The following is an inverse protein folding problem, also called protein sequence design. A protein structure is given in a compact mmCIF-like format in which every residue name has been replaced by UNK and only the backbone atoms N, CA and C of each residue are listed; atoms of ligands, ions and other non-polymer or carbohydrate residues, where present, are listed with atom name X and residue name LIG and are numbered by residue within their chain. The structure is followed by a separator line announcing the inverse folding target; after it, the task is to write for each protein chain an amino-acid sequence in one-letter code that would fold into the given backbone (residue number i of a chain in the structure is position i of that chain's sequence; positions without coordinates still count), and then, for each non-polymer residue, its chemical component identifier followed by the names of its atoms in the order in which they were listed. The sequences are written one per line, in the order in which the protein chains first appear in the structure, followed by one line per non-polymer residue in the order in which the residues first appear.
data_IF_292092490987
#
_entry.id   IF_292092490987
#
_cell.length_a   1.000
_cell.length_b   1.000
_cell.length_c   1.000
_cell.angle_alpha   90.00
_cell.angle_beta   90.00
_cell.angle_gamma   90.00
#
_symmetry.space_group_name_H-M   'P 1'
#
loop_
_entity.id
_entity.type
_entity.pdbx_description
1 polymer ?
#
# COMPACT_ATOMS: atom_id res chain seq x y z
N UNK A 1 49.22 -43.02 -1.97
CA UNK A 1 48.69 -43.82 -2.58
C UNK A 1 47.55 -44.03 -1.10
N UNK A 2 46.83 -42.99 -1.09
CA UNK A 2 45.28 -43.87 -2.21
C UNK A 2 44.63 -45.02 -1.69
N UNK A 3 43.74 -44.77 -0.72
CA UNK A 3 42.46 -45.38 -0.74
C UNK A 3 41.29 -45.18 -0.19
N UNK A 4 40.34 -45.70 -1.02
CA UNK A 4 38.96 -45.28 -1.38
C UNK A 4 37.87 -45.16 -0.32
N UNK A 5 36.88 -44.04 -0.09
CA UNK A 5 36.10 -43.93 0.58
C UNK A 5 35.06 -43.67 -0.21
N UNK A 6 33.90 -44.89 -0.54
CA UNK A 6 32.62 -44.80 -1.07
C UNK A 6 31.81 -43.68 -0.43
N UNK A 7 31.24 -42.84 -1.42
CA UNK A 7 29.94 -42.26 -0.35
C UNK A 7 28.51 -43.07 -1.28
N UNK A 8 27.70 -42.87 -0.17
CA UNK A 8 26.19 -43.43 -0.73
C UNK A 8 25.52 -42.36 -1.75
N UNK A 9 25.17 -42.49 -2.79
CA UNK A 9 23.85 -41.35 -3.04
C UNK A 9 22.59 -42.02 -2.48
N UNK A 10 22.15 -40.69 -1.97
CA UNK A 10 20.76 -40.30 -1.91
C UNK A 10 20.04 -39.34 -2.19
N UNK A 11 19.64 -39.91 -3.28
CA UNK A 11 18.42 -38.66 -4.42
C UNK A 11 17.67 -37.73 -3.25
N UNK A 12 17.36 -36.42 -3.43
CA UNK A 12 16.59 -35.79 -2.02
C UNK A 12 14.95 -35.94 -3.30
N UNK A 13 14.23 -36.61 -2.52
CA UNK A 13 13.12 -36.72 -3.08
C UNK A 13 12.03 -35.65 -2.44
N UNK A 14 11.27 -35.51 -3.59
CA UNK A 14 10.08 -34.35 -3.83
C UNK A 14 9.90 -34.14 -2.48
N UNK A 15 9.99 -32.51 -1.76
CA UNK A 15 9.08 -32.03 -0.99
C UNK A 15 8.81 -30.60 -1.82
N UNK A 16 7.95 -30.38 -2.97
CA UNK A 16 7.57 -29.13 -3.46
C UNK A 16 6.05 -29.33 -3.81
N UNK A 17 5.20 -30.26 -3.22
CA UNK A 17 3.95 -30.52 -3.81
C UNK A 17 3.08 -29.13 -2.87
N UNK A 18 3.30 -28.81 -1.84
CA UNK A 18 2.76 -28.11 -0.59
C UNK A 18 3.23 -26.40 -0.84
N UNK A 19 4.51 -26.20 -1.24
CA UNK A 19 4.41 -24.64 -1.44
C UNK A 19 4.52 -24.33 -2.77
N UNK A 20 4.32 -25.38 -4.33
CA UNK A 20 3.30 -25.18 -5.21
C UNK A 20 2.08 -24.70 -5.06
N UNK A 21 1.19 -25.12 -4.21
CA UNK A 21 -0.31 -25.45 -3.59
C UNK A 21 -0.70 -23.86 -3.33
N UNK A 22 -0.05 -23.33 -1.98
CA UNK A 22 0.01 -22.44 -1.81
C UNK A 22 0.24 -20.86 -2.56
N UNK A 23 1.27 -21.49 -3.77
CA UNK A 23 1.95 -20.05 -4.45
C UNK A 23 0.70 -20.33 -5.70
N UNK A 24 -0.15 -20.90 -6.04
CA UNK A 24 -0.68 -21.13 -7.16
C UNK A 24 -2.75 -20.50 -6.06
N UNK A 25 -2.64 -21.03 -5.14
CA UNK A 25 -3.59 -20.29 -4.31
C UNK A 25 -3.72 -18.78 -4.06
N UNK A 26 -2.49 -18.21 -4.38
CA UNK A 26 -1.87 -16.90 -3.85
C UNK A 26 -2.31 -16.43 -5.13
N UNK A 27 -1.57 -16.68 -6.15
CA UNK A 27 -1.87 -15.93 -7.49
C UNK A 27 -2.81 -16.23 -8.04
N UNK A 28 -3.96 -16.96 -8.11
CA UNK A 28 -5.12 -16.93 -8.05
C UNK A 28 -6.02 -16.05 -7.42
N UNK A 29 -6.17 -15.29 -5.99
CA UNK A 29 -6.67 -14.57 -5.32
C UNK A 29 -5.92 -13.03 -5.57
N UNK A 30 -4.90 -13.10 -5.73
CA UNK A 30 -4.41 -12.15 -6.61
C UNK A 30 -4.76 -11.50 -7.82
N UNK A 31 -5.27 -12.47 -8.69
CA UNK A 31 -6.05 -12.22 -10.23
C UNK A 31 -7.44 -11.41 -9.63
N UNK A 32 -7.93 -12.70 -8.93
CA UNK A 32 -9.18 -12.47 -8.70
C UNK A 32 -9.54 -10.82 -7.93
N UNK A 33 -8.20 -10.39 -7.34
CA UNK A 33 -8.35 -8.94 -6.53
C UNK A 33 -8.54 -7.89 -7.71
N UNK A 34 -7.33 -8.33 -8.49
CA UNK A 34 -7.12 -7.08 -9.60
C UNK A 34 -8.28 -6.99 -10.66
N UNK A 35 -8.93 -8.11 -10.98
CA UNK A 35 -10.16 -7.77 -11.72
C UNK A 35 -11.61 -7.35 -11.16
N UNK A 36 -11.42 -7.95 -10.04
CA UNK A 36 -12.35 -6.80 -9.05
C UNK A 36 -11.90 -5.54 -9.49
N UNK A 37 -10.39 -5.08 -9.08
CA UNK A 37 -10.14 -3.23 -9.36
C UNK A 37 -10.94 -2.96 -10.68
N UNK A 38 -10.04 -3.90 -11.85
CA UNK A 38 -10.47 -3.66 -12.93
C UNK A 38 -12.16 -2.86 -13.12
N UNK A 39 -13.03 -3.81 -12.65
CA UNK A 39 -14.45 -3.94 -12.60
C UNK A 39 -14.89 -2.47 -12.00
N UNK A 40 -14.70 -2.43 -10.65
CA UNK A 40 -14.70 -1.03 -9.95
C UNK A 40 -14.19 0.12 -10.19
N UNK A 41 -13.08 0.22 -11.00
CA UNK A 41 -12.73 1.25 -11.56
C UNK A 41 -13.36 1.61 -12.92
N UNK A 42 -13.98 0.69 -13.69
CA UNK A 42 -14.62 0.92 -15.01
C UNK A 42 -16.09 1.19 -14.14
N UNK A 43 -16.82 0.63 -13.55
CA UNK A 43 -17.74 1.06 -12.79
C UNK A 43 -17.95 2.20 -11.98
N UNK A 44 -17.35 2.75 -11.58
CA UNK A 44 -16.77 4.28 -10.72
C UNK A 44 -16.76 5.12 -11.88
N UNK A 45 -16.18 5.31 -13.12
CA UNK A 45 -16.01 6.26 -14.72
C UNK A 45 -17.45 6.57 -15.12
N UNK A 46 -18.10 5.04 -15.18
CA UNK A 46 -19.11 5.01 -16.02
C UNK A 46 -20.45 6.11 -14.93
N UNK A 47 -20.71 5.52 -13.58
CA UNK A 47 -21.52 6.22 -12.87
C UNK A 47 -21.22 7.92 -12.76
N UNK A 48 -19.74 8.34 -12.58
CA UNK A 48 -19.19 8.91 -12.38
C UNK A 48 -18.41 10.15 -13.15
N UNK A 49 -18.50 11.26 -13.64
CA UNK A 49 -17.86 11.49 -14.92
C UNK A 49 -16.36 11.98 -14.00
N UNK A 50 -16.47 12.65 -13.24
CA UNK A 50 -15.50 13.70 -12.27
C UNK A 50 -14.28 12.72 -12.18
N UNK A 51 -14.23 11.07 -12.13
CA UNK A 51 -13.23 10.05 -11.96
C UNK A 51 -12.41 9.81 -13.23
N UNK A 52 -13.11 10.18 -14.55
CA UNK A 52 -12.51 10.11 -15.61
C UNK A 52 -11.11 10.45 -15.99
N UNK A 53 -10.86 11.70 -15.64
CA UNK A 53 -9.49 12.70 -15.57
C UNK A 53 -8.71 12.02 -14.98
N UNK A 54 -8.94 11.74 -13.84
CA UNK A 54 -8.06 11.15 -12.27
C UNK A 54 -8.37 9.56 -12.88
N UNK A 55 -8.43 8.54 -13.72
CA UNK A 55 -8.22 7.91 -14.04
C UNK A 55 -7.25 7.76 -15.50
N UNK A 56 -7.56 8.12 -16.26
CA UNK A 56 -6.69 8.80 -17.75
C UNK A 56 -5.39 8.99 -16.91
N UNK A 57 -5.35 10.13 -15.96
CA UNK A 57 -3.82 10.19 -15.34
C UNK A 57 -2.88 9.36 -14.90
N UNK A 58 -3.54 8.02 -14.57
CA UNK A 58 -3.03 6.82 -13.71
C UNK A 58 -3.07 5.61 -15.17
N UNK A 59 -3.55 5.24 -15.48
CA UNK A 59 -3.73 4.08 -16.40
C UNK A 59 -4.42 4.51 -17.89
N UNK A 60 -3.68 3.57 -18.46
CA UNK A 60 -4.53 3.28 -20.18
C UNK A 60 -4.95 2.02 -20.06
N UNK A 61 -5.98 1.96 -21.30
CA UNK A 61 -6.42 0.49 -21.84
C UNK A 61 -5.42 -0.49 -21.91
N UNK A 62 -4.20 -0.48 -21.90
CA UNK A 62 -3.08 -1.71 -21.73
C UNK A 62 -2.83 -2.21 -21.21
N UNK A 63 -3.17 -1.31 -19.53
CA UNK A 63 -3.48 -2.02 -18.12
C UNK A 63 -4.09 -2.40 -17.49
N UNK A 64 -5.16 -2.72 -18.45
CA UNK A 64 -6.27 -3.70 -18.03
C UNK A 64 -6.10 -5.11 -18.30
N UNK A 65 -6.23 -6.45 -17.70
CA UNK A 65 -6.17 -7.67 -17.73
C UNK A 65 -7.23 -8.20 -18.64
N UNK A 66 -8.44 -7.76 -18.33
CA UNK A 66 -9.49 -8.67 -19.17
C UNK A 66 -9.81 -7.33 -20.16
N UNK A 67 -9.60 -8.02 -21.59
CA UNK A 67 -9.70 -7.39 -22.81
C UNK A 67 -11.20 -6.78 -23.03
N UNK A 68 -12.15 -6.69 -22.38
CA UNK A 68 -13.23 -6.25 -22.04
C UNK A 68 -13.03 -4.62 -21.20
N UNK A 69 -12.57 -5.00 -20.53
CA UNK A 69 -11.98 -3.88 -19.30
C UNK A 69 -11.49 -2.59 -20.33
N UNK A 70 -10.21 -3.37 -21.10
CA UNK A 70 -9.25 -2.34 -21.78
C UNK A 70 -10.24 -1.68 -23.12
N UNK A 71 -11.08 -2.38 -23.33
CA UNK A 71 -11.80 -2.27 -24.74
C UNK A 71 -12.74 -0.80 -23.86
N UNK A 72 -13.53 -0.82 -23.27
CA UNK A 72 -13.75 -0.40 -22.30
C UNK A 72 -13.40 1.26 -22.01
N UNK A 73 -11.96 0.97 -21.52
CA UNK A 73 -11.34 1.95 -21.21
C UNK A 73 -10.49 2.99 -22.47
N UNK A 74 -10.22 2.45 -23.56
CA UNK A 74 -9.86 2.73 -24.56
C UNK A 74 -10.98 3.39 -25.52
N UNK A 75 -12.46 3.22 -25.38
CA UNK A 75 -13.59 4.22 -25.59
C UNK A 75 -13.87 5.42 -24.53
N UNK A 76 -13.49 5.19 -23.24
CA UNK A 76 -13.34 6.49 -22.36
C UNK A 76 -12.48 7.14 -22.85
N UNK A 77 -10.92 6.95 -23.06
CA UNK A 77 -9.81 7.62 -23.11
C UNK A 77 -10.54 8.27 -24.61
N UNK A 78 -10.84 7.78 -25.53
CA UNK A 78 -11.43 8.47 -26.66
C UNK A 78 -12.68 9.32 -26.92
N UNK A 79 -13.52 8.80 -25.58
CA UNK A 79 -14.39 9.97 -25.45
C UNK A 79 -13.96 11.56 -24.98
N UNK A 80 -13.31 10.67 -23.91
CA UNK A 80 -12.80 11.82 -22.86
C UNK A 80 -11.60 13.19 -23.90
N UNK A 81 -11.17 12.33 -24.71
CA UNK A 81 -10.34 13.49 -25.94
C UNK A 81 -11.02 13.84 -26.20
N UNK A 82 -11.93 14.02 -27.00
CA UNK A 82 -13.21 15.01 -27.74
C UNK A 82 -13.74 15.90 -26.87
N UNK A 83 -13.71 15.28 -25.63
CA UNK A 83 -14.96 16.29 -24.78
C UNK A 83 -16.41 15.87 -24.70
N UNK A 84 -16.40 14.88 -25.23
CA UNK A 84 -17.91 13.82 -25.16
C UNK A 84 -18.41 13.43 -23.60
N UNK A 85 -19.56 13.22 -23.24
CA UNK A 85 -19.35 12.49 -22.21
C UNK A 85 -19.24 10.90 -22.26
N UNK A 86 -18.87 10.88 -20.88
CA UNK A 86 -18.48 9.56 -20.60
C UNK A 86 -19.22 8.52 -20.04
N UNK A 87 -20.08 8.12 -20.00
CA UNK A 87 -21.33 7.30 -19.79
C UNK A 87 -21.77 5.89 -20.07
N UNK A 88 -22.31 5.03 -19.60
CA UNK A 88 -22.87 4.12 -20.51
C UNK A 88 -23.27 3.88 -21.44
N UNK A 89 -24.11 4.90 -22.28
CA UNK A 89 -24.89 4.85 -23.23
C UNK A 89 -23.50 5.39 -24.40
N UNK A 90 -22.88 6.60 -23.86
CA UNK A 90 -21.86 7.04 -24.69
C UNK A 90 -20.79 5.94 -25.19
N UNK A 91 -20.47 5.50 -24.29
CA UNK A 91 -19.58 4.37 -24.82
C UNK A 91 -19.63 3.17 -25.44
N UNK A 92 -20.58 2.72 -25.28
CA UNK A 92 -21.56 1.55 -26.42
C UNK A 92 -21.71 2.13 -27.16
N UNK A 93 -22.14 3.25 -27.48
CA UNK A 93 -22.45 3.43 -28.90
C UNK A 93 -21.04 3.92 -29.48
N UNK A 94 -20.35 4.43 -28.87
CA UNK A 94 -18.99 4.31 -29.14
C UNK A 94 -18.03 2.87 -29.68
N UNK A 95 -18.15 1.73 -29.02
CA UNK A 95 -18.04 0.56 -29.37
C UNK A 95 -18.84 -0.41 -30.72
N UNK A 96 -20.08 0.03 -30.44
CA UNK A 96 -20.86 -0.15 -31.78
C UNK A 96 -20.50 0.69 -32.82
N UNK A 97 -20.11 1.40 -33.14
CA UNK A 97 -19.53 2.33 -34.11
C UNK A 97 -18.45 1.98 -34.41
N UNK A 98 -17.78 1.61 -33.72
CA UNK A 98 -16.37 0.67 -34.18
C UNK A 98 -16.24 -0.84 -34.25
N UNK A 99 -17.85 -1.54 -34.46
CA UNK A 99 -17.46 -2.83 -34.72
C UNK A 99 -17.04 -3.66 -33.87
N UNK A 100 -17.19 -3.01 -32.10
CA UNK A 100 -16.24 -4.12 -30.93
C UNK A 100 -17.48 -4.52 -29.90
N UNK A 101 -18.88 -4.27 -30.36
CA UNK A 101 -19.33 -4.31 -29.40
C UNK A 101 -20.04 -5.92 -29.08
N UNK A 102 -19.59 -6.68 -30.03
CA UNK A 102 -19.85 -8.30 -30.16
C UNK A 102 -18.27 -8.93 -29.55
N UNK A 103 -17.50 -8.13 -28.89
CA UNK A 103 -16.26 -7.99 -28.12
C UNK A 103 -16.82 -8.14 -26.51
N UNK A 104 -17.74 -6.83 -26.14
CA UNK A 104 -17.99 -6.39 -24.61
C UNK A 104 -19.45 -6.31 -24.91
N UNK A 105 -20.29 -7.57 -24.09
CA UNK A 105 -21.73 -8.71 -23.84
C UNK A 105 -22.10 -6.52 -22.86
N UNK A 106 -23.35 -6.19 -23.69
CA UNK A 106 -24.12 -5.19 -22.94
C UNK A 106 -24.91 -5.34 -21.34
N UNK A 107 -24.91 -6.38 -21.12
CA UNK A 107 -24.95 -7.06 -19.93
C UNK A 107 -23.82 -7.17 -18.87
N UNK A 108 -22.46 -6.73 -19.34
CA UNK A 108 -21.09 -6.30 -18.70
C UNK A 108 -21.56 -4.90 -18.03
N UNK A 109 -21.78 -4.16 -18.88
CA UNK A 109 -21.89 -2.60 -17.81
C UNK A 109 -22.97 -2.66 -16.89
N UNK A 110 -23.69 -3.98 -16.60
CA UNK A 110 -24.45 -3.52 -15.25
C UNK A 110 -23.63 -4.16 -14.28
N UNK A 111 -22.36 -5.26 -14.53
CA UNK A 111 -21.66 -5.58 -13.75
C UNK A 111 -20.49 -4.99 -13.28
N UNK A 112 -20.01 -4.13 -13.88
CA UNK A 112 -19.29 -2.85 -13.93
C UNK A 112 -19.66 -1.80 -12.98
N UNK A 113 -21.03 -1.63 -13.09
CA UNK A 113 -22.19 -0.43 -12.15
C UNK A 113 -22.03 -1.40 -10.88
N UNK A 114 -22.66 -2.28 -10.92
CA UNK A 114 -22.35 -3.03 -9.36
C UNK A 114 -21.36 -3.48 -8.49
N UNK A 115 -20.33 -3.15 -9.29
CA UNK A 115 -18.83 -3.79 -8.31
C UNK A 115 -18.27 -1.86 -7.72
N UNK A 116 -19.04 -1.07 -8.20
CA UNK A 116 -18.78 -0.04 -7.41
C UNK A 116 -19.49 0.26 -6.41
N UNK A 117 -18.61 1.05 -5.39
CA UNK A 117 -19.33 1.03 -4.12
C UNK A 117 -19.18 2.91 -3.61
N UNK A 118 -18.09 3.16 -3.80
CA UNK A 118 -17.75 4.29 -3.27
C UNK A 118 -16.31 4.81 -3.73
N UNK A 119 -16.26 6.42 -3.78
CA UNK A 119 -15.31 6.78 -4.24
C UNK A 119 -13.93 6.59 -3.65
N UNK A 120 -14.26 6.61 -1.94
CA UNK A 120 -13.11 7.21 -1.41
C UNK A 120 -12.06 5.75 -1.48
N UNK A 121 -12.27 4.52 -1.86
CA UNK A 121 -11.71 3.25 -2.21
C UNK A 121 -10.86 3.75 -3.95
N UNK A 122 -11.08 4.49 -4.63
CA UNK A 122 -10.89 4.31 -6.40
C UNK A 122 -9.76 4.44 -6.18
N UNK A 123 -8.57 5.01 -5.82
CA UNK A 123 -7.24 5.25 -6.19
C UNK A 123 -6.54 4.14 -5.84
N UNK A 124 -6.95 3.52 -4.34
CA UNK A 124 -6.65 2.17 -4.51
C UNK A 124 -6.73 1.00 -5.32
N UNK A 125 -8.19 1.12 -5.99
CA UNK A 125 -8.68 0.20 -6.73
C UNK A 125 -7.24 0.61 -8.34
N UNK A 126 -6.95 1.89 -9.18
CA UNK A 126 -6.35 2.37 -10.01
C UNK A 126 -4.92 1.46 -9.62
N UNK A 127 -4.18 2.17 -7.92
CA UNK A 127 -2.94 1.55 -8.13
C UNK A 127 -3.02 0.14 -8.42
N UNK A 128 -3.92 -1.04 -7.57
CA UNK A 128 -3.83 -2.00 -8.30
C UNK A 128 -3.80 -2.40 -9.31
N UNK A 129 -4.49 -1.81 -10.22
CA UNK A 129 -4.52 -1.93 -11.62
C UNK A 129 -2.88 -1.76 -12.24
N UNK A 130 -2.51 -1.01 -11.99
CA UNK A 130 -1.59 -0.13 -12.41
C UNK A 130 -0.67 -1.16 -11.96
N UNK A 131 -0.43 -1.45 -11.08
CA UNK A 131 0.95 -2.32 -10.41
C UNK A 131 0.68 -3.67 -11.29
N UNK A 132 -0.11 -4.23 -11.41
CA UNK A 132 -0.82 -5.95 -11.97
C UNK A 132 -0.43 -5.19 -13.22
N UNK A 133 -0.77 -4.36 -13.80
CA UNK A 133 -0.17 -4.05 -15.64
C UNK A 133 1.53 -3.77 -15.48
N UNK A 134 1.83 -3.55 -14.60
CA UNK A 134 3.16 -2.89 -14.31
C UNK A 134 4.32 -4.58 -14.23
N UNK A 135 4.24 -5.09 -13.28
CA UNK A 135 4.19 -6.70 -12.82
C UNK A 135 4.41 -7.62 -14.05
N UNK A 136 3.12 -7.57 -15.04
CA UNK A 136 3.15 -8.17 -16.09
C UNK A 136 3.87 -7.54 -17.72
N UNK A 137 4.12 -6.58 -17.55
CA UNK A 137 5.72 -6.08 -18.46
C UNK A 137 6.79 -6.33 -17.71
N UNK A 138 7.29 -6.05 -16.78
CA UNK A 138 8.20 -6.70 -15.88
C UNK A 138 8.67 -8.12 -16.61
N UNK A 139 7.64 -8.91 -16.09
CA UNK A 139 7.38 -10.62 -16.90
C UNK A 139 8.03 -10.50 -18.19
N UNK A 140 7.22 -9.85 -18.88
CA UNK A 140 7.82 -9.77 -20.19
C UNK A 140 8.64 -9.42 -20.89
N UNK A 141 9.23 -8.80 -20.07
CA UNK A 141 10.87 -8.00 -20.28
C UNK A 141 11.47 -8.70 -19.91
N UNK A 142 11.61 -9.66 -19.05
CA UNK A 142 12.45 -10.93 -18.38
C UNK A 142 12.61 -11.95 -19.58
N UNK A 143 11.11 -12.34 -19.99
CA UNK A 143 11.40 -13.15 -20.92
C UNK A 143 11.62 -12.90 -22.49
N UNK A 144 11.43 -11.77 -22.87
CA UNK A 144 12.48 -10.44 -23.88
C UNK A 144 14.11 -11.04 -23.65
N UNK A 145 14.45 -10.78 -22.78
CA UNK A 145 15.63 -10.34 -22.16
C UNK A 145 16.64 -11.83 -22.32
N UNK A 146 15.61 -12.81 -21.51
CA UNK A 146 16.38 -14.00 -21.59
C UNK A 146 16.34 -15.10 -23.01
N UNK A 147 15.45 -14.53 -23.78
CA UNK A 147 15.39 -14.88 -25.42
C UNK A 147 16.75 -14.55 -26.10
N UNK A 148 16.71 -12.93 -25.76
CA UNK A 148 17.78 -12.32 -26.72
C UNK A 148 18.88 -13.05 -26.41
N UNK A 149 19.11 -13.39 -25.14
CA UNK A 149 20.51 -13.89 -24.77
C UNK A 149 20.86 -15.33 -25.39
N UNK A 150 19.76 -16.29 -25.49
CA UNK A 150 19.67 -17.46 -26.24
C UNK A 150 19.89 -17.24 -27.39
N UNK A 151 19.25 -15.84 -27.79
CA UNK A 151 19.34 -16.43 -29.41
C UNK A 151 20.99 -15.19 -30.02
N UNK A 152 21.69 -15.29 -29.57
CA UNK A 152 23.26 -14.16 -29.80
C UNK A 152 22.55 -12.95 -30.19
N UNK A 153 21.76 -12.16 -29.62
CA UNK A 153 21.13 -11.17 -29.83
C UNK A 153 22.21 -10.08 -29.67
N UNK A 154 22.41 -8.97 -30.22
CA UNK A 154 23.00 -7.33 -29.94
C UNK A 154 23.21 -7.13 -28.17
N UNK A 155 24.60 -6.43 -28.00
CA UNK A 155 23.93 -5.84 -26.70
C UNK A 155 23.16 -4.97 -26.64
N UNK A 156 23.23 -3.81 -28.23
CA UNK A 156 22.29 -2.49 -27.74
C UNK A 156 20.99 -3.18 -27.44
N UNK A 157 20.21 -3.85 -27.82
CA UNK A 157 18.51 -4.40 -27.98
C UNK A 157 18.76 -4.93 -26.17
N UNK A 158 19.29 -5.73 -25.98
CA UNK A 158 19.29 -5.92 -24.74
C UNK A 158 19.18 -5.08 -23.37
N UNK A 159 20.47 -3.95 -23.80
CA UNK A 159 20.84 -2.73 -23.03
C UNK A 159 19.04 -1.79 -22.95
N UNK A 160 18.58 -1.62 -24.48
CA UNK A 160 17.43 -1.14 -24.46
C UNK A 160 16.13 -1.91 -23.38
N UNK A 161 16.31 -3.24 -23.52
CA UNK A 161 15.09 -3.71 -22.32
C UNK A 161 15.64 -3.63 -20.84
N UNK A 162 17.05 -3.74 -20.33
CA UNK A 162 16.94 -3.20 -19.45
C UNK A 162 16.77 -2.10 -19.10
N UNK A 163 17.11 -0.83 -19.70
CA UNK A 163 16.69 0.59 -19.59
C UNK A 163 15.32 0.85 -19.92
N UNK A 164 14.05 -0.24 -20.01
CA UNK A 164 12.82 -0.30 -19.71
C UNK A 164 12.37 -1.03 -18.81
N UNK A 165 12.84 -2.06 -18.08
CA UNK A 165 12.35 -2.25 -16.36
C UNK A 165 13.11 -1.11 -15.64
N UNK A 166 14.47 -0.34 -16.11
CA UNK A 166 15.00 0.57 -14.68
C UNK A 166 13.75 1.45 -14.75
N UNK A 167 13.17 2.21 -15.78
CA UNK A 167 12.12 3.09 -15.98
C UNK A 167 10.68 2.58 -14.98
N UNK A 168 10.64 1.13 -14.99
CA UNK A 168 9.40 1.00 -14.46
C UNK A 168 9.45 0.76 -12.98
N UNK A 169 10.97 0.54 -12.95
CA UNK A 169 11.28 0.13 -11.08
C UNK A 169 11.51 1.59 -10.36
N UNK A 170 11.98 3.13 -11.83
CA UNK A 170 12.23 4.24 -11.13
C UNK A 170 10.39 4.83 -11.09
N UNK A 171 9.85 4.12 -11.67
CA UNK A 171 8.06 4.61 -11.17
C UNK A 171 7.64 4.43 -10.00
N UNK A 172 8.10 3.15 -9.46
CA UNK A 172 7.69 1.86 -8.22
C UNK A 172 8.64 2.32 -7.10
N UNK A 173 9.73 2.93 -6.95
CA UNK A 173 10.68 3.72 -6.25
C UNK A 173 9.81 4.75 -6.45
N UNK A 174 8.85 5.64 -5.42
CA UNK A 174 8.63 6.93 -6.06
C UNK A 174 9.72 7.61 -6.69
N UNK A 175 8.51 9.09 -6.95
CA UNK A 175 9.14 9.94 -7.77
C UNK A 175 10.44 10.30 -6.43
N UNK A 176 11.34 10.78 -6.98
CA UNK A 176 12.41 11.53 -6.24
C UNK A 176 11.45 13.07 -6.09
N UNK A 177 11.38 13.43 -4.74
CA UNK A 177 10.06 14.44 -4.33
C UNK A 177 10.90 15.51 -5.28
N UNK A 178 9.98 16.22 -6.07
CA UNK A 178 10.84 17.33 -6.52
C UNK A 178 10.99 17.99 -5.22
N UNK A 179 12.38 18.48 -5.20
CA UNK A 179 13.24 19.06 -3.78
C UNK A 179 12.41 20.78 -4.05
N UNK A 180 11.75 21.29 -3.87
CA UNK A 180 11.08 22.14 -3.27
C UNK A 180 12.05 23.10 -2.59
N UNK A 181 12.98 24.19 -2.53
CA UNK A 181 13.56 25.21 -1.92
C UNK A 181 12.41 26.18 -1.44
N UNK A 182 12.32 26.32 -0.01
CA UNK A 182 11.15 27.13 0.62
C UNK A 182 12.07 28.36 1.47
N UNK A 183 12.02 29.39 1.16
CA UNK A 183 12.55 30.62 1.87
C UNK A 183 11.58 30.83 3.08
N UNK A 184 12.14 30.25 4.35
CA UNK A 184 11.41 30.65 5.78
C UNK A 184 10.93 32.33 5.74
N UNK A 185 11.61 33.41 5.42
CA UNK A 185 11.61 34.51 6.02
C UNK A 185 10.31 35.40 6.09
N UNK A 186 9.49 34.82 5.06
CA UNK A 186 8.34 35.80 5.35
C UNK A 186 7.15 34.96 5.89
N UNK A 187 7.31 33.51 6.09
CA UNK A 187 6.07 32.23 6.39
C UNK A 187 5.78 32.54 8.03
N UNK A 188 4.80 32.47 8.11
CA UNK A 188 3.76 33.00 9.82
C UNK A 188 3.83 31.83 10.03
N UNK A 189 4.33 30.94 11.16
CA UNK A 189 4.05 29.94 11.98
C UNK A 189 2.54 29.70 12.12
N UNK A 190 1.80 28.64 12.23
CA UNK A 190 0.66 28.51 12.56
C UNK A 190 0.39 27.96 14.26
N UNK A 191 -0.28 28.50 14.94
CA UNK A 191 -0.23 27.57 16.02
C UNK A 191 -0.24 25.94 15.99
N UNK A 192 0.71 25.25 16.91
CA UNK A 192 0.94 24.03 17.12
C UNK A 192 -0.38 23.56 17.84
N UNK A 193 -0.69 22.46 17.48
CA UNK A 193 -1.47 21.66 18.38
C UNK A 193 -0.70 20.45 19.23
N UNK A 194 -1.02 20.31 20.18
CA UNK A 194 -0.25 19.03 21.15
C UNK A 194 -0.85 18.10 21.66
N UNK A 195 0.06 16.79 21.54
CA UNK A 195 -0.77 15.70 22.15
C UNK A 195 -0.15 16.16 23.72
N UNK A 196 1.21 16.14 24.17
CA UNK A 196 1.40 17.08 24.94
C UNK A 196 2.68 17.86 24.97
N UNK A 197 1.86 19.31 25.86
CA UNK A 197 1.82 20.52 25.28
C UNK A 197 3.91 20.88 25.19
N UNK A 198 4.27 21.48 24.71
CA UNK A 198 5.62 22.25 24.53
C UNK A 198 6.27 21.29 24.12
N UNK A 199 6.57 19.78 24.18
CA UNK A 199 6.99 18.67 23.96
C UNK A 199 6.64 17.61 22.65
N UNK A 200 5.28 17.22 22.50
CA UNK A 200 4.60 16.76 21.50
C UNK A 200 3.91 17.48 21.08
N UNK A 201 4.15 17.48 19.36
CA UNK A 201 3.06 18.33 18.82
C UNK A 201 2.30 17.48 17.60
N UNK A 202 1.19 17.59 17.60
CA UNK A 202 0.11 16.51 17.03
C UNK A 202 0.79 16.73 15.52
N UNK A 203 0.78 15.90 14.84
CA UNK A 203 0.90 15.29 13.36
C UNK A 203 2.13 15.07 13.25
N UNK A 204 3.00 15.50 13.81
CA UNK A 204 4.50 15.74 13.51
C UNK A 204 5.14 14.29 14.46
N UNK A 205 6.31 13.74 14.12
CA UNK A 205 7.30 13.24 14.96
C UNK A 205 8.20 13.39 15.53
N UNK A 206 7.98 12.59 16.98
CA UNK A 206 8.52 13.39 18.00
C UNK A 206 9.66 11.67 18.22
N UNK A 207 11.12 12.67 18.49
CA UNK A 207 12.13 11.67 18.89
C UNK A 207 12.60 11.78 20.29
N UNK A 208 12.50 10.51 20.99
CA UNK A 208 13.45 10.60 23.03
C UNK A 208 14.51 9.54 22.22
N UNK A 209 15.77 9.89 22.60
CA UNK A 209 16.85 9.57 22.79
C UNK A 209 17.82 9.55 23.63
N UNK A 210 18.46 8.21 24.22
CA UNK A 210 19.12 8.37 25.87
C UNK A 210 20.08 7.05 25.24
N UNK A 211 20.73 6.93 26.42
CA UNK A 211 21.50 5.46 26.65
C UNK A 211 21.07 4.38 27.16
N UNK A 212 20.97 2.83 27.17
CA UNK A 212 20.23 1.63 27.76
C UNK A 212 20.16 2.01 29.14
N UNK A 213 19.30 1.29 29.20
CA UNK A 213 18.37 1.38 31.25
C UNK A 213 18.04 2.83 31.77
N UNK A 214 18.23 4.13 31.00
CA UNK A 214 18.13 5.36 31.30
C UNK A 214 16.63 4.94 31.49
N UNK A 215 15.65 4.33 31.44
CA UNK A 215 14.25 3.94 31.38
C UNK A 215 13.38 4.80 30.33
N UNK A 216 14.04 4.91 29.33
CA UNK A 216 13.40 5.52 28.21
C UNK A 216 12.01 4.68 27.79
N UNK A 217 11.75 3.45 27.65
CA UNK A 217 10.64 3.05 27.50
C UNK A 217 9.46 2.89 28.84
N UNK A 218 10.25 3.42 30.06
CA UNK A 218 9.49 3.65 31.13
C UNK A 218 8.57 4.90 31.06
N UNK A 219 9.54 5.63 30.62
CA UNK A 219 8.88 7.17 30.04
C UNK A 219 7.68 7.10 29.01
N UNK A 220 7.88 6.32 27.84
CA UNK A 220 7.10 6.23 26.79
C UNK A 220 5.83 5.43 27.30
N UNK A 221 6.02 4.54 28.06
CA UNK A 221 4.86 4.03 28.65
C UNK A 221 3.78 4.30 29.57
N UNK A 222 4.88 5.25 30.15
CA UNK A 222 4.07 6.19 31.32
C UNK A 222 3.20 7.40 30.37
N UNK A 223 3.46 8.08 29.29
CA UNK A 223 3.41 8.73 28.54
C UNK A 223 2.14 8.72 27.98
N UNK A 224 1.85 7.07 27.51
CA UNK A 224 0.92 6.51 26.57
C UNK A 224 0.35 6.67 27.82
N UNK A 225 0.30 6.13 29.10
CA UNK A 225 -0.90 5.72 29.89
C UNK A 225 -1.93 7.26 30.23
N UNK A 226 -0.77 8.11 30.49
CA UNK A 226 -1.26 9.78 30.87
C UNK A 226 -1.91 10.40 29.68
N UNK A 227 -1.56 9.79 28.45
CA UNK A 227 -2.49 10.27 27.28
C UNK A 227 -3.71 9.43 27.04
N UNK A 228 -3.78 8.49 27.10
CA UNK A 228 -5.09 7.52 27.08
C UNK A 228 -6.31 7.39 28.27
N UNK A 229 -5.42 8.76 29.46
CA UNK A 229 -6.83 8.85 30.43
C UNK A 229 -7.13 10.51 30.18
N UNK A 230 -5.99 11.05 29.49
CA UNK A 230 -7.09 12.55 29.28
C UNK A 230 -6.45 13.49 30.43
N UNK A 231 -6.78 14.57 30.38
CA UNK A 231 -6.77 15.44 31.71
C UNK A 231 -5.52 15.57 32.42
N UNK A 232 -4.66 14.48 31.93
CA UNK A 232 -3.04 14.17 32.91
C UNK A 232 -2.50 15.41 32.80
N UNK A 233 -1.69 15.50 33.46
CA UNK A 233 -0.23 16.52 33.50
C UNK A 233 0.81 15.37 33.62
N UNK A 234 1.94 16.01 33.24
CA UNK A 234 3.32 15.41 33.47
C UNK A 234 4.35 16.57 33.40
N UNK A 235 4.99 16.74 34.80
CA UNK A 235 5.89 17.84 34.69
C UNK A 235 5.19 19.42 34.57
N UNK A 236 4.13 19.69 34.70
CA UNK A 236 3.75 20.78 34.36
C UNK A 236 2.89 21.15 33.11
N UNK A 237 3.36 20.52 32.47
CA UNK A 237 2.29 20.12 30.58
C UNK A 237 1.65 19.46 30.86
N UNK A 238 0.85 19.98 30.14
CA UNK A 238 -0.79 19.44 29.77
C UNK A 238 -1.04 18.43 28.68
N UNK A 239 -1.78 17.45 29.03
CA UNK A 239 -1.95 16.77 27.90
C UNK A 239 -3.62 16.61 27.42
N UNK A 240 -3.66 16.66 26.41
CA UNK A 240 -5.77 17.30 26.04
C UNK A 240 -6.89 16.57 27.40
N UNK A 241 -7.72 17.31 27.26
CA UNK A 241 -8.73 16.79 28.24
C UNK A 241 -9.54 15.64 28.05
N UNK A 242 -9.22 15.47 26.63
CA UNK A 242 -10.07 14.02 26.16
C UNK A 242 -9.32 12.99 25.87
N UNK A 243 -9.69 11.68 26.65
CA UNK A 243 -8.72 10.47 26.66
C UNK A 243 -8.61 10.36 25.01
N UNK A 244 -7.44 9.72 24.66
CA UNK A 244 -6.63 9.53 23.51
C UNK A 244 -6.44 8.13 23.06
N UNK A 245 -6.84 7.66 21.95
CA UNK A 245 -6.60 6.36 21.81
C UNK A 245 -4.63 6.11 21.31
N UNK A 246 -4.08 5.82 21.89
CA UNK A 246 -3.08 5.09 21.76
C UNK A 246 -2.67 3.75 21.54
N UNK A 247 -1.55 3.46 20.29
CA UNK A 247 -1.38 2.43 19.74
C UNK A 247 0.24 2.26 19.90
N UNK A 248 0.80 1.55 21.08
CA UNK A 248 2.30 1.33 21.30
C UNK A 248 2.93 0.27 20.48
N UNK A 249 3.42 0.60 19.89
CA UNK A 249 4.46 -0.26 18.62
C UNK A 249 5.95 -0.56 19.11
N UNK A 250 5.93 -1.69 19.26
CA UNK A 250 7.35 -2.39 20.34
C UNK A 250 8.04 -3.24 19.50
N UNK A 251 9.75 -3.17 19.05
CA UNK A 251 10.54 -4.07 18.32
C UNK A 251 11.46 -4.55 19.38
N UNK A 252 11.84 -3.93 20.57
CA UNK A 252 12.28 -4.10 21.49
C UNK A 252 12.03 -5.25 22.47
N UNK A 253 10.46 -5.23 22.91
CA UNK A 253 10.34 -6.08 24.07
C UNK A 253 8.94 -6.64 23.09
N UNK A 254 8.43 -7.88 24.42
CA UNK A 254 7.71 -8.35 24.22
C UNK A 254 6.34 -7.55 24.92
N UNK A 255 5.38 -8.29 24.93
CA UNK A 255 3.67 -7.86 25.19
C UNK A 255 3.86 -8.23 26.78
N UNK A 256 4.62 -9.22 27.28
CA UNK A 256 4.81 -9.43 28.92
C UNK A 256 5.14 -8.12 29.67
N UNK A 257 6.52 -8.06 29.25
CA UNK A 257 6.97 -7.33 29.42
C UNK A 257 6.95 -5.96 29.46
N UNK A 258 5.94 -5.20 28.31
CA UNK A 258 5.25 -3.96 28.04
C UNK A 258 4.38 -4.41 29.28
N UNK A 259 3.52 -5.44 29.48
CA UNK A 259 2.56 -5.08 30.63
C UNK A 259 2.93 -4.77 31.62
N UNK A 260 3.55 -5.59 32.31
CA UNK A 260 4.25 -5.58 33.55
C UNK A 260 4.95 -4.20 34.08
N UNK A 261 5.59 -3.45 32.95
CA UNK A 261 5.66 -2.08 32.90
C UNK A 261 4.44 -1.45 33.07
N UNK A 262 3.67 -1.65 32.47
CA UNK A 262 2.39 -0.85 32.34
C UNK A 262 1.40 -0.48 33.39
N UNK A 263 1.40 -1.86 34.22
CA UNK A 263 0.74 -2.47 35.31
C UNK A 263 1.66 -1.61 36.76
N UNK A 264 2.96 -1.47 36.62
CA UNK A 264 4.11 -1.01 38.17
C UNK A 264 3.10 0.63 37.82
N UNK A 265 3.32 0.96 36.83
CA UNK A 265 2.77 2.87 36.03
C UNK A 265 1.09 2.61 36.89
N UNK A 266 0.68 1.93 36.24
CA UNK A 266 -0.85 1.97 36.63
C UNK A 266 -0.80 1.99 38.19
N UNK A 267 -0.20 1.22 39.01
CA UNK A 267 -0.41 0.90 40.46
C UNK A 267 0.56 2.13 40.94
N UNK A 268 1.34 3.00 40.41
CA UNK A 268 1.64 4.28 41.15
C UNK A 268 0.87 5.33 40.58
N UNK A 269 -0.18 5.53 39.76
CA UNK A 269 -1.02 6.35 39.62
C UNK A 269 -2.54 6.25 40.53
N UNK A 270 -2.59 5.20 41.57
CA UNK A 270 -3.61 4.64 41.77
C UNK A 270 -5.05 4.38 40.82
N UNK A 271 -4.61 4.14 39.74
CA UNK A 271 -5.86 3.80 38.65
C UNK A 271 -5.31 1.98 38.45
N UNK A 272 -6.84 1.27 38.27
CA UNK A 272 -7.29 -0.23 38.72
C UNK A 272 -6.30 -0.66 37.31
N UNK A 273 -6.25 -0.65 36.89
CA UNK A 273 -5.13 -1.47 35.39
C UNK A 273 -4.66 -0.32 34.34
N UNK A 274 -4.55 -0.83 33.04
CA UNK A 274 -4.23 -0.60 32.08
C UNK A 274 -5.13 0.01 31.16
N UNK A 275 -5.48 1.39 30.76
CA UNK A 275 -6.21 2.07 29.75
C UNK A 275 -6.59 0.86 29.03
N UNK A 276 -7.87 0.73 28.59
CA UNK A 276 -8.51 -0.47 27.44
C UNK A 276 -8.28 0.54 25.91
N UNK A 277 -8.23 1.76 25.74
CA UNK A 277 -7.65 2.59 24.83
C UNK A 277 -6.31 2.73 24.59
N UNK A 278 -5.29 1.83 24.79
CA UNK A 278 -3.89 1.70 25.08
C UNK A 278 -3.65 0.35 24.41
N UNK A 279 -3.43 0.18 23.43
CA UNK A 279 -3.23 -0.95 22.32
C UNK A 279 -1.68 -0.94 21.91
N UNK A 280 -1.72 -2.43 22.29
CA UNK A 280 0.17 -2.65 21.69
C UNK A 280 0.46 -3.83 20.72
N UNK A 281 1.37 -3.11 19.89
CA UNK A 281 1.69 -4.43 18.33
C UNK A 281 3.18 -4.88 19.18
N UNK A 282 4.24 -5.96 18.82
CA UNK A 282 4.69 -5.94 18.43
C UNK A 282 4.82 -7.01 16.79
N UNK A 283 5.31 -5.94 15.57
CA UNK A 283 4.93 -6.24 14.89
C UNK A 283 5.36 -7.53 13.85
N UNK A 284 6.91 -7.76 14.19
CA UNK A 284 7.70 -8.87 13.98
C UNK A 284 8.30 -8.71 12.61
N UNK A 285 8.03 -7.82 11.66
CA UNK A 285 7.90 -6.53 10.72
C UNK A 285 8.61 -5.15 10.95
N UNK A 286 9.34 -5.11 9.70
CA UNK A 286 9.90 -3.35 9.85
C UNK A 286 8.85 -2.15 9.79
N UNK A 287 9.07 -1.13 10.29
CA UNK A 287 8.04 -0.05 10.27
C UNK A 287 7.66 0.53 8.91
N UNK A 288 8.18 0.34 7.98
CA UNK A 288 7.59 0.16 6.69
C UNK A 288 6.96 -0.66 6.08
N UNK A 289 6.85 -1.66 5.95
CA UNK A 289 5.80 -3.05 6.50
C UNK A 289 4.37 -2.67 6.73
N UNK A 290 4.51 -1.82 8.11
CA UNK A 290 3.16 -1.58 8.73
C UNK A 290 2.51 -0.79 8.07
N UNK A 291 3.10 0.19 7.69
CA UNK A 291 2.42 2.30 7.56
C UNK A 291 1.13 1.84 6.86
N UNK A 292 1.22 1.03 6.03
CA UNK A 292 -0.34 0.53 5.23
C UNK A 292 -1.31 0.49 5.93
N UNK A 293 -1.09 -0.88 7.21
CA UNK A 293 -1.77 -1.27 7.83
C UNK A 293 -2.35 -0.56 9.26
N UNK A 294 -1.85 0.14 9.54
CA UNK A 294 -1.53 1.25 10.74
C UNK A 294 -3.21 2.08 10.57
N UNK A 295 -3.40 2.61 9.59
CA UNK A 295 -4.81 3.29 9.66
C UNK A 295 -6.14 2.37 10.00
N UNK A 296 -6.19 0.73 10.34
CA UNK A 296 -7.46 0.35 10.36
C UNK A 296 -6.59 -0.27 12.01
N UNK A 297 -5.15 -0.43 12.82
CA UNK A 297 -5.34 -0.50 13.42
C UNK A 297 -4.96 0.42 14.99
N UNK A 298 -5.20 1.91 14.16
CA UNK A 298 -5.60 2.82 15.30
C UNK A 298 -7.32 3.19 15.17
N UNK A 299 -7.97 2.76 14.43
CA UNK A 299 -9.61 3.00 14.09
C UNK A 299 -10.25 2.47 15.46
#
# INVERSE_FOLDING_TARGET
MSGEIKSPGGEPGLQSSRGSFDYILTQRQISEQVASSEQYVLGGILLNPELVEKAINKLNHSNFNDNRNGLIFMAVEELHRKGDAVDEFTVFEYLRQRQLVEKVPVAYFGVLKDAFVSEANFDSHLDRVRQAADARKELELFERIKQARANGTDSDTIEKYCNQLKKLWEGVNGKGSDLEIIEPSGIVPTEPKWTLETLVPEGYPTTCYSDGGIGKSFLATYWAILAAMGGQMFLGLKFPQEPVNVLFLDWELEINEFTRRALKISKGLDIPGIPSNLKYINPGKNLTELLNDLPRLIS
#
